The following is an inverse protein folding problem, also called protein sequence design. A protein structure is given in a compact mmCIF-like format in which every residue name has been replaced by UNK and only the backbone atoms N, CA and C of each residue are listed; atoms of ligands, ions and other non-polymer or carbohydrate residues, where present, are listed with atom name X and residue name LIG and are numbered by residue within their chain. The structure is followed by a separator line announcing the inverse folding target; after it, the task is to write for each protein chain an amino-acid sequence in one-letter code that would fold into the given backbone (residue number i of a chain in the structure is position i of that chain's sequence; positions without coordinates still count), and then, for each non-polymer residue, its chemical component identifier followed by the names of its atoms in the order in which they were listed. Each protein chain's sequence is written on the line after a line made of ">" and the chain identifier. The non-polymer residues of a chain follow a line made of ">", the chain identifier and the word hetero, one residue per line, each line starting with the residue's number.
data_IF_855878399292
#
_entry.id   IF_855878399292
#
_cell.length_a   1.000
_cell.length_b   1.000
_cell.length_c   1.000
_cell.angle_alpha   90.00
_cell.angle_beta   90.00
_cell.angle_gamma   90.00
#
_symmetry.space_group_name_H-M   'P 1'
#
loop_
_entity.id
_entity.type
_entity.pdbx_description
1 polymer ?
#
# COMPACT_ATOMS: atom_id res chain seq x y z
N UNK A 1 -11.77 1.75 9.62
CA UNK A 1 -10.73 0.81 9.24
C UNK A 1 -9.96 0.83 8.82
N UNK A 2 -9.19 1.62 7.51
CA UNK A 2 -7.59 1.67 7.64
C UNK A 2 -6.86 2.17 8.86
N UNK A 3 -7.25 3.77 9.05
CA UNK A 3 -7.22 4.81 10.14
C UNK A 3 -7.25 4.20 11.18
N UNK A 4 -7.75 3.43 11.64
CA UNK A 4 -7.86 2.65 12.86
C UNK A 4 -6.92 1.91 13.26
N UNK A 5 -6.11 0.92 11.94
CA UNK A 5 -5.67 -0.25 11.96
C UNK A 5 -4.33 0.51 12.37
N UNK A 6 -4.23 2.12 11.42
CA UNK A 6 -2.48 2.77 11.40
C UNK A 6 -2.98 3.29 12.69
N UNK A 7 -3.85 3.93 13.83
CA UNK A 7 -3.60 4.38 14.73
C UNK A 7 -3.61 3.34 15.65
N UNK A 8 -4.15 1.72 15.80
CA UNK A 8 -3.63 1.00 16.49
C UNK A 8 -1.98 0.36 16.41
N UNK A 9 -1.60 0.89 15.01
CA UNK A 9 -0.03 0.26 15.00
C UNK A 9 0.84 1.72 15.84
N UNK A 10 0.32 2.62 15.39
CA UNK A 10 1.41 3.81 16.11
C UNK A 10 0.85 3.77 17.75
N UNK A 11 -0.02 3.28 18.47
CA UNK A 11 -0.47 3.50 19.31
C UNK A 11 0.40 2.21 20.36
N UNK A 12 0.27 1.25 19.46
CA UNK A 12 1.52 0.27 20.02
C UNK A 12 2.35 0.26 20.06
N UNK A 13 3.07 0.83 19.00
CA UNK A 13 4.64 1.38 18.55
C UNK A 13 5.01 2.28 19.25
N UNK A 14 4.15 2.99 19.75
CA UNK A 14 4.51 4.12 20.71
C UNK A 14 5.48 5.48 19.08
N UNK A 15 4.95 4.95 18.28
CA UNK A 15 6.20 5.75 16.77
C UNK A 15 4.95 6.68 16.29
N UNK A 16 5.57 7.79 15.68
CA UNK A 16 4.41 8.54 14.69
C UNK A 16 4.42 7.76 13.11
N UNK A 17 3.18 8.01 12.56
CA UNK A 17 3.39 7.55 11.37
C UNK A 17 2.70 8.07 10.26
N UNK A 18 2.79 8.14 9.10
CA UNK A 18 2.65 8.86 7.99
C UNK A 18 1.76 7.67 6.66
N UNK A 19 0.45 8.02 6.80
CA UNK A 19 -0.39 6.79 6.05
C UNK A 19 -0.35 7.92 4.73
N UNK A 20 0.07 7.34 3.63
CA UNK A 20 -0.47 7.81 1.82
C UNK A 20 -1.49 7.31 1.85
N UNK A 21 -2.73 7.69 1.14
CA UNK A 21 -4.11 7.20 0.49
C UNK A 21 -4.40 7.80 -0.74
N UNK A 22 -4.90 7.15 -1.99
CA UNK A 22 -5.55 7.63 -3.16
C UNK A 22 -6.53 8.07 -2.89
N UNK A 23 -7.25 8.15 -3.93
CA UNK A 23 -8.08 9.77 -4.15
C UNK A 23 -9.85 9.20 -3.82
N UNK A 24 -10.16 7.63 -3.74
CA UNK A 24 -11.32 7.14 -2.41
C UNK A 24 -11.07 7.74 -1.20
N UNK A 25 -10.10 7.64 -0.51
CA UNK A 25 -9.99 8.51 1.10
C UNK A 25 -10.38 9.68 1.57
N UNK A 26 -10.44 11.15 0.68
CA UNK A 26 -10.32 11.80 1.11
C UNK A 26 -11.78 12.30 1.43
N UNK A 27 -12.16 11.79 2.83
CA UNK A 27 -13.54 12.22 3.56
C UNK A 27 -13.02 12.80 4.99
N UNK A 28 -14.28 13.26 5.00
CA UNK A 28 -14.25 13.82 6.37
C UNK A 28 -13.84 13.19 7.80
N UNK A 29 -14.22 11.91 7.89
CA UNK A 29 -14.17 11.12 9.18
C UNK A 29 -13.20 10.63 9.63
N UNK A 30 -12.03 10.41 8.50
CA UNK A 30 -10.38 10.19 8.22
C UNK A 30 -10.02 11.23 8.36
N UNK A 31 -9.85 12.34 8.49
CA UNK A 31 -8.89 13.20 8.52
C UNK A 31 -9.68 13.60 10.52
N UNK A 32 -10.65 13.43 10.55
CA UNK A 32 -10.95 13.70 11.90
C UNK A 32 -10.47 12.83 12.98
N UNK A 33 -10.25 11.54 12.70
CA UNK A 33 -9.59 10.13 13.31
C UNK A 33 -8.03 11.00 13.20
N UNK A 34 -7.63 11.29 12.50
CA UNK A 34 -5.96 11.29 12.53
C UNK A 34 -5.70 12.55 13.04
N UNK A 35 -6.63 13.44 13.72
CA UNK A 35 -7.02 14.65 14.53
C UNK A 35 -6.72 14.37 15.72
N UNK A 36 -7.64 13.05 15.65
CA UNK A 36 -8.07 12.68 17.58
C UNK A 36 -7.18 12.38 18.62
N UNK A 37 -5.74 12.04 17.88
CA UNK A 37 -5.12 11.47 18.80
C UNK A 37 -4.13 12.32 18.69
N UNK A 38 -3.18 13.63 19.52
CA UNK A 38 -2.25 14.42 19.61
C UNK A 38 -1.27 13.82 20.32
N UNK A 39 0.32 13.73 19.69
CA UNK A 39 1.19 13.49 21.06
C UNK A 39 1.84 14.82 21.92
N UNK A 40 2.12 14.69 22.68
CA UNK A 40 2.09 16.05 23.44
C UNK A 40 3.94 16.06 23.48
N UNK A 41 4.54 15.31 23.34
CA UNK A 41 6.23 15.01 23.47
C UNK A 41 6.11 15.62 22.01
N UNK A 42 6.01 14.95 21.00
CA UNK A 42 6.62 15.57 19.50
C UNK A 42 5.63 16.39 19.27
N UNK A 43 4.66 17.75 19.50
CA UNK A 43 3.76 18.59 19.60
C UNK A 43 3.11 17.87 17.99
N UNK A 44 2.45 17.27 18.08
CA UNK A 44 2.57 16.96 16.10
C UNK A 44 1.13 15.70 16.16
N UNK A 45 0.02 15.31 15.75
CA UNK A 45 -0.90 14.46 15.27
C UNK A 45 0.11 13.03 15.30
N UNK A 46 -0.52 11.93 15.80
CA UNK A 46 -0.05 10.50 16.15
C UNK A 46 0.21 10.23 14.24
N UNK A 47 -0.56 10.71 13.72
CA UNK A 47 -1.03 10.59 12.25
C UNK A 47 -1.09 11.55 11.38
N UNK A 48 -0.26 11.23 10.41
CA UNK A 48 -0.39 12.56 9.16
C UNK A 48 -0.86 11.90 7.95
N UNK A 49 -1.72 12.63 7.78
CA UNK A 49 -2.22 11.75 6.32
C UNK A 49 -1.88 12.74 5.18
N UNK A 50 -1.27 11.93 3.75
CA UNK A 50 -1.06 12.46 2.51
C UNK A 50 -2.24 11.62 1.45
N UNK A 51 -2.81 12.68 1.07
CA UNK A 51 -4.17 11.78 0.66
C UNK A 51 -4.53 12.51 -1.11
N UNK A 52 -4.01 11.79 -2.35
CA UNK A 52 -4.30 12.42 -3.35
C UNK A 52 -6.24 12.69 -3.23
N UNK A 53 -6.23 14.20 -3.50
CA UNK A 53 -7.49 15.04 -4.00
C UNK A 53 -8.18 14.33 -5.39
N UNK A 54 -9.75 14.45 -4.86
CA UNK A 54 -10.05 14.12 -6.04
C UNK A 54 -10.25 14.78 -7.20
N UNK A 55 -10.48 14.76 -8.69
CA UNK A 55 -10.68 16.01 -9.54
C UNK A 55 -11.36 17.34 -9.58
N UNK A 56 -12.57 16.63 -8.95
CA UNK A 56 -13.65 18.01 -8.60
C UNK A 56 -13.68 18.14 -6.84
N UNK A 57 -12.30 18.30 -6.66
CA UNK A 57 -12.00 18.57 -5.24
C UNK A 57 -12.00 20.16 -5.16
N UNK A 58 -13.13 20.54 -3.93
CA UNK A 58 -13.35 22.36 -3.86
C UNK A 58 -12.80 22.01 -2.33
N UNK A 59 -12.08 23.72 -2.28
CA UNK A 59 -11.76 24.49 -1.02
C UNK A 59 -12.14 25.86 -1.03
N UNK A 60 -11.97 26.60 0.08
CA UNK A 60 -12.16 27.87 0.17
C UNK A 60 -10.72 28.38 1.35
N UNK A 61 -10.94 29.73 0.67
CA UNK A 61 -10.61 30.83 1.52
C UNK A 61 -10.54 31.02 2.79
N UNK A 62 -10.35 31.75 3.84
CA UNK A 62 -10.51 32.31 5.03
C UNK A 62 -11.15 33.41 4.51
N UNK A 63 -12.42 33.13 5.33
CA UNK A 63 -13.42 34.68 5.45
C UNK A 63 -12.89 35.63 6.03
N UNK A 64 -12.56 36.81 4.88
CA UNK A 64 -11.80 38.22 5.35
C UNK A 64 -12.89 38.78 6.60
N UNK A 65 -12.03 39.29 7.86
CA UNK A 65 -12.89 39.62 8.54
C UNK A 65 -13.29 41.28 8.18
N UNK A 66 -14.60 41.25 9.03
CA UNK A 66 -15.11 42.18 8.16
C UNK A 66 -14.42 43.64 9.04
N UNK A 67 -14.00 44.38 8.08
CA UNK A 67 -13.26 46.07 8.51
C UNK A 67 -14.73 46.72 8.84
N UNK A 68 -14.81 46.77 10.16
CA UNK A 68 -16.19 47.50 10.79
C UNK A 68 -17.35 47.43 12.09
N UNK A 69 -18.05 47.77 12.54
CA UNK A 69 -18.89 47.33 13.35
C UNK A 69 -19.44 46.12 12.83
N UNK A 70 -19.38 44.75 13.50
CA UNK A 70 -20.08 43.76 13.47
C UNK A 70 -21.73 43.76 13.60
N UNK A 71 -22.26 43.63 12.58
CA UNK A 71 -23.63 43.53 12.00
C UNK A 71 -24.33 42.20 13.22
N UNK A 72 -25.69 42.06 13.07
CA UNK A 72 -25.68 40.89 14.10
C UNK A 72 -25.66 39.27 13.17
N UNK A 73 -25.29 38.64 14.07
CA UNK A 73 -25.17 37.14 13.59
C UNK A 73 -23.97 36.38 13.53
N UNK A 74 -23.83 35.13 13.01
CA UNK A 74 -22.64 34.22 12.75
C UNK A 74 -21.77 35.06 11.65
N UNK A 75 -20.39 35.26 12.42
CA UNK A 75 -19.50 35.51 11.27
C UNK A 75 -19.34 34.23 10.01
N UNK A 76 -19.31 34.75 8.80
CA UNK A 76 -18.45 33.87 7.80
C UNK A 76 -17.46 32.83 8.34
N UNK A 77 -17.38 31.97 7.92
CA UNK A 77 -16.07 31.24 8.55
C UNK A 77 -15.42 30.95 6.91
N UNK A 78 -15.97 30.46 5.79
CA UNK A 78 -15.49 30.68 4.64
C UNK A 78 -15.42 31.50 3.96
N UNK A 79 -14.40 31.78 2.62
CA UNK A 79 -14.14 32.99 1.98
C UNK A 79 -14.49 32.28 0.73
N UNK A 80 -13.67 33.10 -0.25
CA UNK A 80 -14.05 32.19 -1.98
C UNK A 80 -13.42 31.04 -2.23
N UNK A 81 -14.77 30.27 -2.62
CA UNK A 81 -15.06 29.09 -3.03
C UNK A 81 -13.91 28.93 -4.47
N UNK A 82 -12.78 27.60 -4.24
CA UNK A 82 -12.08 27.51 -4.98
C UNK A 82 -12.06 26.03 -5.82
N UNK A 83 -12.14 25.93 -7.40
CA UNK A 83 -11.81 23.91 -7.69
C UNK A 83 -10.25 23.80 -7.73
N UNK A 84 -9.57 22.99 -6.91
CA UNK A 84 -8.17 22.89 -7.17
C UNK A 84 -7.58 22.38 -8.10
N UNK A 85 -8.33 21.88 -9.07
CA UNK A 85 -7.67 21.92 -10.44
C UNK A 85 -7.65 23.42 -11.46
N UNK A 86 -8.13 24.41 -11.24
CA UNK A 86 -8.12 25.97 -12.14
C UNK A 86 -6.29 26.39 -11.49
N UNK A 87 -5.75 26.25 -10.52
CA UNK A 87 -4.69 26.69 -9.81
C UNK A 87 -3.33 25.82 -11.37
N UNK A 88 -4.62 24.59 -11.97
CA UNK A 88 -3.04 24.71 -12.87
C UNK A 88 -3.05 25.36 -14.43
N UNK A 89 -4.21 26.22 -14.18
CA UNK A 89 -3.59 27.20 -15.58
C UNK A 89 -3.04 28.25 -15.07
N UNK A 90 -2.38 28.46 -13.78
CA UNK A 90 -1.74 29.37 -13.23
C UNK A 90 -0.38 28.90 -12.98
N UNK A 91 0.30 28.77 -14.20
CA UNK A 91 1.19 27.98 -14.03
C UNK A 91 2.46 29.25 -13.32
N UNK A 92 2.52 30.26 -13.69
CA UNK A 92 3.59 31.40 -13.36
C UNK A 92 3.46 31.14 -11.31
N UNK A 93 2.82 30.11 -10.85
CA UNK A 93 2.32 30.49 -9.26
C UNK A 93 3.60 29.10 -8.78
N UNK A 94 3.97 28.04 -9.76
CA UNK A 94 4.44 26.87 -9.66
C UNK A 94 6.26 27.23 -9.08
N UNK A 95 6.42 26.72 -8.77
CA UNK A 95 8.05 26.19 -8.68
C UNK A 95 8.50 25.08 -9.01
N UNK A 96 9.35 25.19 -9.53
CA UNK A 96 10.38 24.05 -9.86
C UNK A 96 11.55 23.24 -9.19
N UNK A 97 11.54 21.99 -8.86
CA UNK A 97 12.64 21.41 -8.61
C UNK A 97 12.89 20.15 -9.24
N UNK A 98 13.93 19.52 -8.60
CA UNK A 98 13.60 18.28 -9.00
C UNK A 98 13.43 16.94 -7.70
N UNK A 99 12.91 15.59 -8.23
CA UNK A 99 11.78 15.01 -7.33
C UNK A 99 12.19 13.96 -7.47
N UNK A 100 12.20 12.85 -6.74
CA UNK A 100 11.80 11.39 -7.33
C UNK A 100 10.31 10.75 -7.41
N UNK A 101 9.86 10.80 -8.70
CA UNK A 101 8.90 10.58 -9.05
C UNK A 101 8.59 9.23 -9.57
N UNK A 102 7.67 8.12 -8.97
CA UNK A 102 7.72 6.83 -9.21
C UNK A 102 9.19 5.97 -9.99
N UNK A 103 10.39 5.98 -8.55
CA UNK A 103 11.52 6.01 -9.05
C UNK A 103 12.09 6.60 -10.19
N UNK A 104 11.64 7.68 -10.51
CA UNK A 104 12.45 8.40 -11.35
C UNK A 104 12.89 9.42 -11.10
N UNK A 105 14.22 10.07 -11.07
CA UNK A 105 14.19 11.61 -11.29
C UNK A 105 13.74 12.40 -11.79
N UNK A 106 12.72 13.13 -11.82
CA UNK A 106 12.06 14.50 -12.94
C UNK A 106 12.08 15.18 -12.49
N UNK A 107 12.25 16.46 -13.28
CA UNK A 107 12.05 17.96 -13.29
C UNK A 107 10.60 18.11 -12.82
N UNK A 108 10.05 18.68 -11.76
CA UNK A 108 8.33 18.75 -11.47
C UNK A 108 7.83 20.63 -11.39
N UNK A 109 7.21 20.76 -11.47
CA UNK A 109 6.57 21.68 -11.33
C UNK A 109 5.40 21.85 -10.08
N UNK A 110 5.49 21.92 -8.94
CA UNK A 110 4.48 22.09 -7.94
C UNK A 110 4.47 23.77 -6.88
N UNK A 111 3.15 23.96 -6.61
CA UNK A 111 2.50 24.73 -5.58
C UNK A 111 2.04 24.33 -4.35
N UNK A 112 2.21 25.06 -3.21
CA UNK A 112 1.69 24.75 -2.09
C UNK A 112 0.76 25.81 -1.82
N UNK A 113 -0.56 25.75 -1.17
CA UNK A 113 -1.60 26.27 -0.39
C UNK A 113 -2.24 25.75 0.53
N UNK A 114 -2.67 26.85 1.71
CA UNK A 114 -3.65 26.24 2.95
C UNK A 114 -4.95 26.92 2.68
N UNK A 115 -5.65 26.13 2.65
CA UNK A 115 -7.29 26.59 2.18
C UNK A 115 -8.04 25.49 2.96
N UNK A 116 -9.67 26.10 3.59
CA UNK A 116 -10.49 25.78 4.08
C UNK A 116 -11.46 24.67 3.61
N UNK A 117 -11.13 23.20 4.09
CA UNK A 117 -12.28 22.12 3.24
C UNK A 117 -13.34 21.79 4.17
N UNK A 118 -14.25 22.87 3.58
CA UNK A 118 -15.78 22.83 4.21
C UNK A 118 -15.94 21.06 5.13
N UNK A 119 -15.77 19.92 4.32
CA UNK A 119 -16.21 18.64 5.14
C UNK A 119 -15.51 18.45 6.41
N UNK A 120 -14.27 19.12 5.97
CA UNK A 120 -13.81 19.15 7.98
C UNK A 120 -13.70 20.49 8.72
N UNK A 121 -14.01 21.64 7.70
CA UNK A 121 -14.49 22.73 8.52
C UNK A 121 -12.90 23.35 9.07
N UNK A 122 -11.24 22.67 8.54
CA UNK A 122 -10.07 22.96 8.94
C UNK A 122 -9.22 23.69 7.86
N UNK A 123 -8.68 24.38 8.27
CA UNK A 123 -7.04 24.34 6.81
C UNK A 123 -6.57 22.67 6.89
N UNK A 124 -6.55 22.57 5.63
CA UNK A 124 -5.53 21.56 4.97
C UNK A 124 -4.71 22.32 3.57
N UNK A 125 -3.38 21.87 3.95
CA UNK A 125 -2.29 21.98 3.00
C UNK A 125 -2.80 21.17 1.74
N UNK A 126 -2.86 22.23 0.79
CA UNK A 126 -3.04 21.16 -0.87
C UNK A 126 -1.65 21.23 -1.38
N UNK A 127 -0.86 20.52 -1.66
CA UNK A 127 0.20 20.34 -2.84
C UNK A 127 0.00 19.59 -4.26
N UNK A 128 -0.01 20.92 -4.60
CA UNK A 128 -0.26 20.73 -6.32
C UNK A 128 1.37 20.51 -7.12
N UNK A 129 1.18 19.39 -7.86
CA UNK A 129 2.20 19.38 -8.72
C UNK A 129 1.72 18.59 -10.18
N UNK A 130 2.66 19.10 -11.20
CA UNK A 130 2.70 18.91 -12.75
C UNK A 130 3.80 17.88 -12.77
N UNK A 131 3.50 16.69 -13.08
CA UNK A 131 4.78 15.45 -12.64
C UNK A 131 5.28 15.25 -14.11
N UNK A 132 5.63 14.25 -15.19
CA UNK A 132 5.46 13.62 -15.95
C UNK A 132 4.47 12.67 -16.62
N UNK A 133 3.76 12.23 -15.52
CA UNK A 133 2.32 11.63 -15.35
C UNK A 133 1.13 12.34 -15.40
N UNK A 134 1.40 13.70 -15.14
CA UNK A 134 0.39 14.48 -15.31
C UNK A 134 -0.12 15.20 -14.14
N UNK A 135 -1.09 16.44 -13.71
CA UNK A 135 -1.16 16.78 -12.70
C UNK A 135 -1.56 16.32 -11.25
N UNK A 136 -1.41 16.39 -10.24
CA UNK A 136 -1.36 15.65 -9.25
C UNK A 136 -2.24 16.85 -7.91
N UNK A 137 -3.06 16.42 -7.35
CA UNK A 137 -2.84 17.06 -5.94
C UNK A 137 -3.30 16.21 -4.60
N UNK A 138 -2.55 16.66 -4.07
CA UNK A 138 -2.15 16.52 -2.35
C UNK A 138 -2.81 17.00 -1.64
N UNK A 139 -3.54 16.07 -0.28
CA UNK A 139 -4.39 16.73 0.92
C UNK A 139 -3.47 16.26 1.77
N UNK A 140 -2.46 17.31 2.69
CA UNK A 140 -1.85 17.25 3.76
C UNK A 140 -2.68 17.37 5.30
N UNK A 141 -2.22 16.37 6.02
CA UNK A 141 -3.17 16.92 7.26
C UNK A 141 -2.16 18.14 8.17
N UNK A 142 -0.95 17.53 7.91
CA UNK A 142 0.21 19.10 8.50
C UNK A 142 0.31 19.94 7.44
N UNK A 143 -0.03 21.47 7.76
CA UNK A 143 0.38 22.58 7.26
C UNK A 143 1.11 23.06 7.06
N UNK A 144 2.42 22.34 7.85
CA UNK A 144 3.90 22.20 7.62
C UNK A 144 4.30 21.28 6.77
N UNK A 145 3.98 20.26 6.30
CA UNK A 145 4.16 19.44 5.19
C UNK A 145 5.02 19.64 4.25
N UNK A 146 6.18 19.14 3.63
CA UNK A 146 7.33 19.68 2.59
C UNK A 146 6.97 19.48 1.54
N UNK A 147 6.24 20.18 0.74
CA UNK A 147 5.64 19.60 -0.62
C UNK A 147 6.72 18.62 -1.38
N UNK A 148 7.91 18.13 -1.25
CA UNK A 148 8.81 17.61 -2.41
C UNK A 148 8.64 15.70 -1.61
N UNK A 149 8.98 16.06 -0.28
CA UNK A 149 8.76 14.96 0.39
C UNK A 149 7.00 14.01 0.55
N UNK A 150 6.32 14.87 0.01
CA UNK A 150 4.66 14.69 0.38
C UNK A 150 4.36 13.80 -1.09
N UNK A 151 5.12 14.42 -2.46
CA UNK A 151 5.30 13.87 -3.49
C UNK A 151 5.80 12.64 -3.85
N UNK A 152 7.01 12.75 -3.04
CA UNK A 152 7.62 11.42 -3.24
C UNK A 152 6.87 10.19 -1.86
N UNK A 153 6.61 10.66 -1.30
CA UNK A 153 5.98 9.55 -0.47
C UNK A 153 4.39 9.33 -0.79
N UNK A 154 3.65 9.78 -1.48
CA UNK A 154 3.01 9.70 -2.54
C UNK A 154 3.32 8.51 -3.76
N UNK A 155 4.42 8.67 -4.59
CA UNK A 155 4.60 8.63 -5.73
C UNK A 155 5.45 6.94 -4.65
N UNK A 156 5.95 6.74 -3.57
CA UNK A 156 6.02 5.07 -3.23
C UNK A 156 4.72 4.69 -2.99
N UNK A 157 3.72 4.87 -3.06
CA UNK A 157 2.33 3.79 -3.09
C UNK A 157 2.36 2.95 -3.63
N UNK A 158 2.45 3.32 -5.34
CA UNK A 158 2.43 2.28 -6.51
C UNK A 158 3.60 0.61 -5.72
N UNK A 159 4.20 0.59 -4.50
CA UNK A 159 4.73 -0.08 -4.02
C UNK A 159 3.79 -1.17 -3.41
N UNK A 160 2.72 -0.82 -3.12
CA UNK A 160 1.29 -1.76 -2.59
C UNK A 160 0.80 -2.15 -3.77
N UNK A 161 0.66 -2.19 -4.90
CA UNK A 161 0.35 -2.20 -5.67
C UNK A 161 0.96 -3.47 -6.81
N UNK A 162 2.50 -3.17 -6.80
CA UNK A 162 3.41 -4.39 -7.23
C UNK A 162 3.61 -5.47 -5.82
N UNK A 163 3.30 -5.09 -4.55
CA UNK A 163 2.99 -6.31 -3.23
C UNK A 163 1.71 -7.15 -3.96
N UNK A 164 0.68 -6.09 -4.19
CA UNK A 164 -0.74 -7.04 -4.80
C UNK A 164 -0.71 -7.94 -5.68
N UNK A 165 0.19 -7.37 -7.18
CA UNK A 165 0.73 -8.07 -7.93
C UNK A 165 1.25 -9.71 -7.87
N UNK A 166 2.40 -9.31 -7.08
CA UNK A 166 3.43 -10.14 -6.46
C UNK A 166 2.61 -11.54 -5.54
N UNK A 167 1.96 -10.83 -5.12
CA UNK A 167 0.55 -11.77 -3.91
C UNK A 167 0.21 -12.89 -5.22
N UNK A 168 -0.50 -12.15 -6.01
CA UNK A 168 -1.57 -12.02 -6.89
C UNK A 168 -1.29 -13.42 -8.00
N UNK A 169 -0.01 -13.17 -8.57
CA UNK A 169 0.83 -13.48 -10.32
C UNK A 169 2.08 -14.68 -9.52
N UNK A 170 2.36 -13.74 -8.39
CA UNK A 170 3.91 -14.73 -8.21
C UNK A 170 3.46 -15.55 -6.96
N UNK A 171 2.96 -15.28 -6.17
CA UNK A 171 2.43 -16.41 -5.05
C UNK A 171 1.32 -17.25 -4.93
N UNK A 172 0.45 -16.30 -5.67
CA UNK A 172 -1.34 -17.16 -5.99
C UNK A 172 -1.48 -17.15 -4.99
N UNK A 173 -1.40 -16.11 -4.06
CA UNK A 173 -2.35 -15.76 -2.81
C UNK A 173 -3.64 -15.91 -2.48
N UNK A 174 -4.02 -15.75 -3.75
CA UNK A 174 -5.89 -15.38 -3.82
C UNK A 174 -6.35 -16.31 -4.93
N UNK A 175 -5.61 -18.02 -5.15
CA UNK A 175 -6.00 -19.14 -6.09
C UNK A 175 -6.01 -20.29 -4.86
N UNK A 176 -6.81 -19.93 -4.00
CA UNK A 176 -7.31 -20.96 -2.59
C UNK A 176 -8.56 -21.54 -3.81
N UNK A 177 -9.16 -22.41 -3.35
CA UNK A 177 -10.50 -23.34 -3.82
C UNK A 177 -11.18 -23.54 -2.57
N UNK A 178 -11.55 -23.14 -1.31
CA UNK A 178 -12.45 -23.45 -0.02
C UNK A 178 -13.41 -22.73 -0.51
N UNK A 179 -14.10 -23.37 -0.50
CA UNK A 179 -15.72 -22.68 -0.51
C UNK A 179 -16.73 -23.28 0.47
N UNK A 180 -18.20 -23.13 0.83
CA UNK A 180 -18.69 -23.91 1.66
C UNK A 180 -20.27 -23.47 0.67
N UNK A 181 -21.33 -24.53 0.92
CA UNK A 181 -22.74 -24.36 0.27
C UNK A 181 -23.82 -23.24 1.20
N UNK A 182 -23.06 -23.33 2.29
CA UNK A 182 -23.73 -22.28 3.29
C UNK A 182 -23.12 -20.83 3.33
N UNK A 183 -22.58 -20.37 2.37
CA UNK A 183 -22.14 -18.96 1.77
C UNK A 183 -23.09 -18.59 1.04
N UNK A 184 -23.42 -17.12 1.28
CA UNK A 184 -24.22 -16.28 0.13
C UNK A 184 -23.15 -16.51 -1.07
N UNK A 185 -23.79 -16.72 -2.46
CA UNK A 185 -22.80 -16.69 -3.33
C UNK A 185 -22.80 -15.31 -4.32
N UNK A 186 -21.43 -14.77 -3.99
CA UNK A 186 -21.27 -13.57 -4.52
C UNK A 186 -21.24 -13.19 -5.84
N UNK A 187 -21.15 -12.48 -6.75
CA UNK A 187 -21.51 -12.27 -7.60
C UNK A 187 -19.62 -11.77 -7.41
N UNK A 188 -19.18 -12.36 -9.17
CA UNK A 188 -18.00 -11.18 -9.25
C UNK A 188 -18.36 -9.58 -9.57
N UNK A 189 -19.30 -9.14 -9.55
CA UNK A 189 -19.42 -7.61 -10.06
C UNK A 189 -19.84 -7.21 -8.66
N UNK A 190 -19.17 -6.43 -8.21
CA UNK A 190 -19.66 -5.50 -6.56
C UNK A 190 -20.66 -5.00 -7.06
N UNK A 191 -21.60 -5.28 -5.76
CA UNK A 191 -23.10 -5.07 -5.53
C UNK A 191 -23.01 -3.84 -3.95
N UNK A 192 -23.80 -3.21 -4.13
CA UNK A 192 -24.13 -2.92 -2.80
C UNK A 192 -24.40 -3.33 -1.84
N UNK A 193 -23.86 -3.06 -0.90
CA UNK A 193 -23.99 -4.03 0.77
C UNK A 193 -25.28 -3.88 1.63
N UNK A 194 -25.89 -3.84 0.89
CA UNK A 194 -27.31 -3.22 1.11
C UNK A 194 -27.69 -4.40 1.61
N UNK A 195 -28.36 -5.46 0.94
CA UNK A 195 -28.58 -6.70 1.02
C UNK A 195 -27.96 -7.87 1.39
N UNK A 196 -27.12 -7.76 1.79
CA UNK A 196 -26.08 -8.93 2.78
C UNK A 196 -26.90 -9.24 4.32
N UNK A 197 -27.29 -10.32 3.51
CA UNK A 197 -28.01 -11.68 4.90
C UNK A 197 -27.41 -11.87 6.01
N UNK A 198 -26.85 -12.01 7.11
CA UNK A 198 -26.48 -12.97 8.13
C UNK A 198 -26.69 -14.66 7.28
N UNK A 199 -26.09 -15.19 7.69
CA UNK A 199 -25.93 -16.98 7.87
C UNK A 199 -26.69 -17.52 8.57
N UNK A 200 -27.83 -18.02 8.54
CA UNK A 200 -28.35 -18.69 9.69
C UNK A 200 -27.62 -19.71 10.70
N UNK A 201 -28.18 -19.57 12.10
CA UNK A 201 -27.25 -20.14 13.43
C UNK A 201 -26.23 -21.00 13.00
N UNK A 202 -26.91 -21.85 12.69
CA UNK A 202 -26.85 -23.35 12.32
C UNK A 202 -25.11 -23.40 11.55
N UNK A 203 -25.44 -22.43 10.36
CA UNK A 203 -24.45 -22.12 9.34
C UNK A 203 -23.39 -21.32 9.86
N UNK A 204 -23.44 -20.87 10.88
CA UNK A 204 -22.44 -19.24 11.11
C UNK A 204 -20.81 -19.94 11.32
N UNK A 205 -21.06 -21.16 12.63
CA UNK A 205 -19.48 -21.25 12.77
C UNK A 205 -19.18 -21.94 11.31
N UNK A 206 -19.96 -23.26 10.34
CA UNK A 206 -18.84 -23.24 9.22
C UNK A 206 -18.52 -22.13 8.31
N UNK A 207 -19.55 -21.04 8.41
CA UNK A 207 -18.82 -20.04 7.30
C UNK A 207 -18.02 -19.10 7.84
N UNK A 208 -17.81 -19.16 9.07
CA UNK A 208 -16.62 -18.49 10.17
C UNK A 208 -15.12 -19.65 9.82
N UNK A 209 -15.27 -20.87 9.94
CA UNK A 209 -14.15 -21.40 9.52
C UNK A 209 -13.81 -21.45 8.38
N UNK A 210 -14.75 -20.48 7.36
CA UNK A 210 -14.67 -21.26 5.54
C UNK A 210 -13.99 -19.58 5.69
N UNK A 211 -14.46 -18.29 6.02
CA UNK A 211 -13.61 -17.33 6.03
C UNK A 211 -12.47 -17.08 6.43
N UNK A 212 -12.20 -17.83 8.12
CA UNK A 212 -10.66 -17.87 8.43
C UNK A 212 -9.67 -18.66 7.42
N UNK A 213 -10.42 -19.85 7.21
CA UNK A 213 -9.35 -20.52 5.84
C UNK A 213 -8.75 -19.07 4.68
N UNK A 214 -9.80 -18.80 4.04
CA UNK A 214 -9.46 -17.16 3.34
C UNK A 214 -8.36 -16.50 3.95
N UNK A 215 -8.98 -15.75 5.25
CA UNK A 215 -7.59 -15.02 5.45
C UNK A 215 -6.36 -15.47 5.98
N UNK A 216 -6.59 -16.73 6.82
CA UNK A 216 -5.37 -17.62 7.07
C UNK A 216 -4.25 -17.70 5.37
N UNK A 217 -4.88 -18.01 4.86
CA UNK A 217 -4.40 -18.60 3.07
C UNK A 217 -3.44 -17.55 2.47
N UNK A 218 -4.34 -16.48 2.28
CA UNK A 218 -3.75 -14.62 2.14
C UNK A 218 -2.99 -14.34 3.42
N UNK A 219 -2.74 -14.15 4.44
CA UNK A 219 -2.07 -13.85 5.37
C UNK A 219 -0.80 -15.08 5.42
N UNK A 220 -1.09 -16.35 5.10
CA UNK A 220 0.34 -17.04 5.04
C UNK A 220 0.96 -16.74 3.30
N UNK A 221 0.80 -16.65 2.57
CA UNK A 221 0.50 -15.83 1.51
C UNK A 221 1.64 -14.56 0.83
N UNK A 222 0.61 -13.53 1.88
CA UNK A 222 1.66 -12.05 1.98
C UNK A 222 3.27 -13.07 3.47
N UNK A 223 3.01 -13.37 4.29
CA UNK A 223 4.35 -13.57 5.05
C UNK A 223 5.46 -14.42 3.76
N UNK A 224 5.31 -15.03 3.27
CA UNK A 224 5.85 -15.72 2.07
C UNK A 224 6.51 -14.87 1.59
N UNK A 225 5.51 -13.84 0.93
CA UNK A 225 6.22 -12.81 0.10
C UNK A 225 7.12 -12.14 0.44
N UNK A 226 6.82 -11.77 2.35
CA UNK A 226 7.82 -10.51 2.57
C UNK A 226 9.14 -11.40 2.94
N UNK A 227 8.54 -12.53 3.51
CA UNK A 227 10.15 -14.06 3.82
C UNK A 227 11.59 -13.32 2.12
N UNK A 228 10.48 -13.48 1.09
CA UNK A 228 10.88 -13.34 0.41
C UNK A 228 12.17 -12.05 -0.10
N UNK A 229 11.33 -11.07 0.11
CA UNK A 229 11.16 -9.52 0.05
C UNK A 229 12.74 -9.46 1.21
N UNK A 230 12.55 -10.03 2.64
CA UNK A 230 13.47 -10.33 3.60
C UNK A 230 14.93 -10.93 2.63
N UNK A 231 14.81 -12.00 2.21
CA UNK A 231 15.99 -12.82 1.54
C UNK A 231 16.59 -11.82 0.74
N UNK A 232 15.51 -11.45 -0.39
CA UNK A 232 16.58 -10.50 -1.35
C UNK A 232 17.32 -9.70 -0.83
N UNK A 233 16.54 -9.20 0.22
CA UNK A 233 17.64 -7.64 1.09
C UNK A 233 18.52 -8.08 1.82
N UNK A 234 18.62 -8.98 2.61
CA UNK A 234 19.51 -9.58 3.57
C UNK A 234 20.58 -10.54 2.78
N UNK A 235 20.28 -11.45 1.56
CA UNK A 235 21.30 -11.91 1.27
C UNK A 235 21.20 -12.17 -0.75
N UNK A 236 21.71 -11.04 -1.50
CA UNK A 236 21.49 -10.78 -2.72
C UNK A 236 22.76 -11.79 -3.26
N UNK A 237 23.92 -11.75 -2.89
CA UNK A 237 25.14 -12.03 -3.37
C UNK A 237 25.00 -13.29 -3.38
N UNK A 238 24.55 -14.36 -2.36
CA UNK A 238 24.08 -15.73 -2.69
C UNK A 238 22.98 -16.11 -3.33
N UNK A 239 21.97 -15.40 -3.55
CA UNK A 239 20.73 -15.60 -4.82
C UNK A 239 21.43 -15.43 -5.88
N UNK A 240 21.97 -14.54 -5.92
CA UNK A 240 22.80 -14.29 -7.71
C UNK A 240 24.12 -15.37 -8.06
N UNK A 241 24.65 -16.07 -6.85
CA UNK A 241 25.81 -16.96 -7.26
C UNK A 241 24.84 -18.46 -7.45
N UNK A 242 23.10 -18.85 -6.43
CA UNK A 242 22.60 -19.84 -6.95
C UNK A 242 21.56 -19.84 -7.60
N UNK A 243 21.25 -18.76 -8.52
CA UNK A 243 20.67 -18.37 -9.72
C UNK A 243 21.60 -18.90 -11.12
N UNK A 244 21.19 -19.94 -11.42
CA UNK A 244 21.49 -20.74 -12.96
C UNK A 244 20.76 -20.97 -14.21
N UNK A 245 19.88 -19.38 -14.34
CA UNK A 245 19.51 -19.20 -15.15
C UNK A 245 19.32 -18.14 -15.98
N UNK A 246 19.23 -17.79 -17.44
CA UNK A 246 19.53 -16.55 -17.66
C UNK A 246 18.31 -15.45 -17.65
N UNK A 247 18.68 -14.26 -17.49
CA UNK A 247 17.74 -13.34 -17.33
C UNK A 247 18.09 -12.55 -18.76
N UNK A 248 17.45 -11.95 -19.57
CA UNK A 248 17.71 -10.79 -21.04
C UNK A 248 18.04 -9.80 -20.18
N UNK A 249 17.45 -9.18 -19.37
CA UNK A 249 17.68 -7.87 -18.96
C UNK A 249 18.12 -7.88 -17.11
N UNK A 250 19.06 -7.99 -16.62
CA UNK A 250 18.87 -7.53 -15.16
C UNK A 250 18.81 -6.41 -15.11
N UNK A 251 17.11 -5.78 -14.78
CA UNK A 251 17.05 -4.24 -14.40
C UNK A 251 17.69 -3.63 -13.20
N UNK A 252 18.02 -5.07 -11.95
CA UNK A 252 18.11 -4.13 -10.64
C UNK A 252 19.65 -4.95 -10.21
N UNK A 253 20.46 -4.23 -9.25
CA UNK A 253 21.36 -4.80 -8.42
C UNK A 253 20.80 -5.82 -7.60
N UNK A 254 19.12 -5.90 -6.63
CA UNK A 254 18.76 -6.86 -5.75
C UNK A 254 18.09 -7.66 -6.28
N UNK A 255 17.89 -8.83 -5.89
CA UNK A 255 17.35 -9.90 -7.13
C UNK A 255 15.82 -9.95 -6.66
N UNK A 256 14.67 -9.76 -7.73
CA UNK A 256 13.56 -9.83 -7.95
C UNK A 256 13.07 -10.93 -6.28
N UNK A 257 11.84 -10.86 -5.99
CA UNK A 257 11.03 -11.91 -5.38
C UNK A 257 10.57 -13.23 -6.06
N UNK A 258 10.69 -13.31 -7.38
CA UNK A 258 10.81 -14.35 -8.30
C UNK A 258 11.96 -14.95 -8.23
N UNK A 259 13.08 -14.38 -8.38
CA UNK A 259 14.33 -14.84 -8.62
C UNK A 259 14.46 -15.42 -7.26
N UNK A 260 14.37 -14.78 -5.93
CA UNK A 260 14.67 -15.66 -4.93
C UNK A 260 13.90 -16.81 -4.76
N UNK A 261 12.42 -16.99 -5.40
CA UNK A 261 11.38 -17.93 -5.03
C UNK A 261 12.10 -18.86 -5.75
N UNK A 262 12.11 -18.73 -7.05
CA UNK A 262 13.34 -19.19 -8.08
C UNK A 262 14.16 -20.52 -7.18
N UNK A 263 15.63 -19.67 -6.86
CA UNK A 263 16.45 -19.93 -5.84
C UNK A 263 16.06 -20.92 -4.73
N UNK A 264 15.31 -20.34 -4.26
CA UNK A 264 14.83 -21.08 -2.90
C UNK A 264 13.80 -21.84 -2.98
N UNK A 265 13.38 -22.66 -4.05
CA UNK A 265 12.28 -23.46 -4.70
C UNK A 265 13.17 -24.63 -4.75
N UNK A 266 14.29 -24.74 -5.44
CA UNK A 266 15.28 -25.48 -5.76
C UNK A 266 16.12 -25.58 -4.92
N UNK A 267 16.74 -24.65 -4.26
CA UNK A 267 17.87 -25.06 -2.70
C UNK A 267 16.40 -26.14 -1.84
N UNK A 268 15.39 -25.84 -1.54
CA UNK A 268 14.33 -26.58 -0.57
C UNK A 268 14.18 -27.65 -1.31
N UNK A 269 13.69 -28.12 -2.63
CA UNK A 269 13.45 -29.52 -3.23
C UNK A 269 14.97 -30.30 -2.95
N UNK A 270 16.03 -29.65 -3.64
CA UNK A 270 17.64 -30.44 -2.83
C UNK A 270 17.37 -31.38 -1.76
N UNK A 271 17.19 -29.55 -0.54
CA UNK A 271 17.13 -30.43 0.62
C UNK A 271 16.36 -31.73 1.06
N UNK A 272 14.89 -30.80 0.21
CA UNK A 272 13.76 -32.65 0.72
C UNK A 272 14.65 -33.96 0.22
N UNK A 273 15.10 -33.72 -0.53
CA UNK A 273 15.87 -35.17 -1.50
C UNK A 273 16.86 -35.39 -0.78
N UNK A 274 17.77 -34.58 -0.19
CA UNK A 274 18.74 -35.08 0.20
C UNK A 274 18.17 -35.80 2.07
N UNK A 275 17.62 -34.90 2.90
CA UNK A 275 17.26 -35.12 4.03
C UNK A 275 16.02 -36.14 4.83
N UNK A 276 15.82 -36.90 3.38
CA UNK A 276 14.39 -37.54 3.61
C UNK A 276 14.40 -39.05 4.93
N UNK A 277 14.56 -39.08 5.74
CA UNK A 277 13.75 -39.92 6.20
C UNK A 277 12.56 -40.37 6.88
N UNK A 278 11.82 -39.16 7.01
CA UNK A 278 10.18 -39.62 6.91
C UNK A 278 9.13 -40.06 5.97
N UNK A 279 8.62 -40.89 6.36
CA UNK A 279 7.30 -41.67 5.59
C UNK A 279 6.46 -40.80 4.45
N UNK A 280 5.74 -39.92 5.08
CA UNK A 280 4.98 -38.59 5.08
C UNK A 280 6.04 -37.85 3.71
N UNK A 281 7.40 -37.15 3.52
CA UNK A 281 8.12 -36.90 2.94
C UNK A 281 8.58 -38.22 1.00
N UNK A 282 8.49 -39.22 1.63
CA UNK A 282 8.34 -40.52 1.09
C UNK A 282 7.54 -40.04 -0.03
N UNK A 283 6.15 -40.45 0.54
CA UNK A 283 4.84 -40.41 -0.06
C UNK A 283 4.57 -38.98 -1.13
N UNK A 284 5.53 -38.04 -1.07
CA UNK A 284 5.03 -36.38 -1.67
C UNK A 284 6.44 -36.86 -2.98
N UNK A 285 7.52 -37.50 -2.61
CA UNK A 285 8.44 -37.84 -3.46
C UNK A 285 7.65 -38.33 -5.02
N UNK A 286 6.75 -39.89 -3.84
CA UNK A 286 6.14 -40.57 -5.40
C UNK A 286 5.51 -40.50 -5.46
N UNK A 287 4.68 -39.19 -4.73
CA UNK A 287 3.40 -38.85 -5.94
C UNK A 287 3.83 -37.76 -7.07
N UNK A 288 4.72 -36.68 -6.76
CA UNK A 288 4.95 -35.33 -7.23
C UNK A 288 6.01 -35.57 -8.47
N UNK A 289 6.89 -36.82 -7.84
CA UNK A 289 8.05 -36.46 -8.44
C UNK A 289 8.66 -37.70 -8.92
N UNK A 290 7.63 -38.71 -9.52
CA UNK A 290 8.02 -40.07 -9.97
C UNK A 290 8.77 -40.12 -11.51
N UNK A 291 8.58 -39.15 -12.01
CA UNK A 291 9.17 -39.09 -13.12
C UNK A 291 10.19 -38.32 -13.82
N UNK A 292 11.27 -37.77 -12.98
CA UNK A 292 12.76 -37.61 -12.87
C UNK A 292 13.20 -37.29 -11.59
N UNK A 293 13.82 -37.69 -11.12
CA UNK A 293 14.98 -37.67 -9.92
C UNK A 293 16.04 -36.69 -11.00
N UNK A 294 16.04 -35.59 -10.62
CA UNK A 294 17.40 -34.43 -11.37
C UNK A 294 18.68 -35.34 -10.72
N UNK A 295 19.45 -35.35 -11.67
CA UNK A 295 20.65 -36.23 -11.58
C UNK A 295 21.62 -35.26 -10.55
N UNK A 296 21.91 -35.69 -9.43
CA UNK A 296 23.22 -34.99 -8.50
C UNK A 296 23.97 -33.93 -9.32
N UNK A 297 24.29 -34.21 -10.42
CA UNK A 297 25.33 -33.73 -11.12
C UNK A 297 24.50 -32.62 -12.09
N UNK A 298 23.33 -32.21 -11.80
CA UNK A 298 22.63 -31.15 -12.84
C UNK A 298 22.72 -29.95 -12.00
N UNK A 299 23.04 -29.72 -10.73
CA UNK A 299 23.28 -28.62 -10.40
C UNK A 299 25.44 -28.40 -9.93
N UNK A 300 25.60 -27.19 -10.17
CA UNK A 300 27.14 -27.21 -10.05
C UNK A 300 27.64 -27.36 -8.58
N UNK A 301 28.44 -28.34 -8.27
CA UNK A 301 29.06 -28.24 -7.24
C UNK A 301 29.43 -26.74 -6.21
N UNK A 302 28.76 -26.53 -5.54
CA UNK A 302 29.44 -25.44 -4.44
C UNK A 302 30.76 -26.31 -3.89
N UNK A 303 31.14 -26.42 -4.50
CA UNK A 303 33.27 -26.51 -4.08
C UNK A 303 33.84 -25.87 -4.21
N UNK A 304 33.85 -24.15 -4.02
CA UNK A 304 34.35 -23.30 -4.00
C UNK A 304 34.89 -22.68 -2.56
N UNK A 305 36.07 -23.05 -2.43
CA UNK A 305 36.79 -22.89 -1.15
C UNK A 305 36.50 -21.34 -0.69
#
# INVERSE_FOLDING_TARGET
>A
MIIDMALDFALRHNLPCILTLDAYFPCASIFNIAYSIWSIEIHQPFITLIIRAKNNCVAYYEAQKPQGKRGPGRPPTYGKKVTLTDFFDQLYLFSQARCCVYNKMEEISFMTINLLWKPTGRLIRFVLAITGRGPIVLMCSDLNQEPLIAIQLYCVRTRIEIMFDMLKNLICGFSYHFWSKLMQRHSRRPKSNKDLKQPSENALAKVNFCWKAYERFVMLAAIALGLLQLIAVKYPNDIWNHFDTYLRTRSRQLPSERTVKYVMARLLIRNLFISAPVAIMREIRQRYFKRKSPDPNDFPDSSIT
#
